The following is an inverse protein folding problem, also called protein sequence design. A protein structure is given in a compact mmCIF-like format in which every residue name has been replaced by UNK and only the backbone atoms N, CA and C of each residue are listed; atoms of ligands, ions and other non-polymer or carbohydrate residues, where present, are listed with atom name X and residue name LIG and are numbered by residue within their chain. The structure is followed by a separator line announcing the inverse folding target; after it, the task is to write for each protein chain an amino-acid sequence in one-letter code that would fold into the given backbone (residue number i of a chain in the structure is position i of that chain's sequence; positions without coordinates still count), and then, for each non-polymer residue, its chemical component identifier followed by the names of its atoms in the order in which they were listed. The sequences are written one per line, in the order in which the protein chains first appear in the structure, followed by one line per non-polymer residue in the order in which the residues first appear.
data_IF_939479141234
#
_entry.id   IF_939479141234
#
_cell.length_a   1.000
_cell.length_b   1.000
_cell.length_c   1.000
_cell.angle_alpha   90.00
_cell.angle_beta   90.00
_cell.angle_gamma   90.00
#
_symmetry.space_group_name_H-M   'P 1'
#
loop_
_entity.id
_entity.type
_entity.pdbx_description
1 polymer ?
#
# COMPACT_ATOMS: atom_id res chain seq x y z
N UNK A 1 24.95 -5.36 -13.76
CA UNK A 1 23.92 -4.68 -12.85
C UNK A 1 22.11 -4.78 -13.66
N UNK A 2 21.32 -4.70 -12.68
CA UNK A 2 20.39 -4.37 -13.45
C UNK A 2 19.82 -2.89 -13.40
N UNK A 3 19.33 -3.07 -14.97
CA UNK A 3 18.56 -1.10 -14.75
C UNK A 3 17.54 -1.17 -14.22
N UNK A 4 17.12 0.34 -13.48
CA UNK A 4 15.61 0.54 -12.36
C UNK A 4 14.70 -0.55 -13.30
N UNK A 5 14.58 -0.28 -14.85
CA UNK A 5 13.49 -0.50 -15.55
C UNK A 5 13.09 -2.41 -15.74
N UNK A 6 14.49 -3.01 -15.09
CA UNK A 6 14.10 -4.17 -14.49
C UNK A 6 13.35 -4.79 -13.83
N UNK A 7 13.09 -3.95 -12.49
CA UNK A 7 12.68 -3.99 -11.32
C UNK A 7 10.99 -4.18 -11.63
N UNK A 8 10.54 -4.76 -11.76
CA UNK A 8 8.98 -4.97 -11.83
C UNK A 8 7.75 -5.50 -10.54
N UNK A 9 6.99 -4.64 -10.44
CA UNK A 9 6.02 -4.45 -9.63
C UNK A 9 5.15 -5.56 -9.96
N UNK A 10 3.88 -4.83 -11.22
CA UNK A 10 3.38 -5.56 -11.87
C UNK A 10 3.38 -6.10 -13.26
N UNK A 11 3.14 -7.11 -13.63
CA UNK A 11 3.04 -7.17 -15.24
C UNK A 11 1.17 -7.65 -15.75
N UNK A 12 0.72 -7.13 -16.93
CA UNK A 12 -0.63 -7.34 -16.92
C UNK A 12 -0.09 -8.34 -18.39
N UNK A 13 -0.47 -9.72 -18.99
CA UNK A 13 -0.13 -10.62 -19.70
C UNK A 13 -1.20 -10.29 -20.94
N UNK A 14 -1.05 -9.36 -22.10
CA UNK A 14 -1.78 -9.16 -23.14
C UNK A 14 -1.38 -10.58 -24.34
N UNK A 15 -2.42 -10.48 -25.14
CA UNK A 15 -2.39 -11.80 -26.26
C UNK A 15 -1.01 -11.88 -27.02
N UNK A 16 0.14 -10.99 -26.90
CA UNK A 16 1.18 -11.33 -27.85
C UNK A 16 2.52 -10.49 -26.86
N UNK A 17 2.10 -9.71 -25.85
CA UNK A 17 2.95 -8.94 -24.89
C UNK A 17 2.69 -9.19 -23.70
N UNK A 18 3.91 -8.67 -22.96
CA UNK A 18 3.57 -8.38 -21.78
C UNK A 18 3.94 -6.63 -21.26
N UNK A 19 2.98 -6.08 -20.72
CA UNK A 19 2.85 -5.25 -20.35
C UNK A 19 3.73 -4.94 -18.81
N UNK A 20 4.49 -4.17 -18.29
CA UNK A 20 5.08 -4.33 -17.17
C UNK A 20 5.15 -2.57 -16.66
N UNK A 21 4.44 -2.84 -15.25
CA UNK A 21 5.13 -1.48 -14.22
C UNK A 21 6.24 -1.68 -13.56
N UNK A 22 6.63 -0.58 -13.60
CA UNK A 22 8.41 -0.91 -12.32
C UNK A 22 7.85 -0.78 -11.12
N UNK A 23 8.94 -0.90 -10.86
CA UNK A 23 8.21 -0.60 -9.31
C UNK A 23 8.80 0.69 -8.79
N UNK A 24 9.37 1.31 -9.27
CA UNK A 24 9.05 2.87 -9.28
C UNK A 24 7.89 4.07 -9.84
N UNK A 25 7.58 3.44 -10.77
CA UNK A 25 6.37 3.66 -11.58
C UNK A 25 5.49 3.52 -10.40
N UNK A 26 4.89 2.33 -9.91
CA UNK A 26 3.78 2.08 -8.72
C UNK A 26 4.69 2.62 -7.29
N UNK A 27 5.82 2.59 -7.37
CA UNK A 27 5.60 3.66 -5.96
C UNK A 27 5.00 5.02 -6.33
N UNK A 28 5.69 5.90 -7.29
CA UNK A 28 5.40 6.86 -7.48
C UNK A 28 3.68 7.05 -7.62
N UNK A 29 2.74 5.91 -8.37
CA UNK A 29 1.71 6.47 -8.60
C UNK A 29 1.35 6.08 -7.14
N UNK A 30 1.40 5.51 -6.37
CA UNK A 30 0.61 5.24 -4.65
C UNK A 30 1.05 6.05 -3.76
N UNK A 31 2.14 6.52 -4.11
CA UNK A 31 3.10 7.66 -3.32
C UNK A 31 1.58 9.27 -3.81
N UNK A 32 1.60 9.51 -4.37
CA UNK A 32 0.99 10.23 -4.68
C UNK A 32 -0.52 10.44 -4.47
N UNK A 33 -1.21 9.03 -4.41
CA UNK A 33 -2.81 8.78 -4.15
C UNK A 33 -2.76 8.53 -2.51
N UNK A 34 -1.99 8.36 -1.96
CA UNK A 34 -2.19 7.46 -0.45
C UNK A 34 -1.76 9.70 0.14
N UNK A 35 -0.71 10.56 -0.38
CA UNK A 35 -0.07 11.50 -0.07
C UNK A 35 -1.71 12.62 0.18
N UNK A 36 -2.47 12.20 -1.03
CA UNK A 36 -3.67 12.98 -1.38
C UNK A 36 -5.11 12.52 -0.81
N UNK A 37 -5.45 11.61 -0.34
CA UNK A 37 -5.86 10.63 0.77
C UNK A 37 -5.61 11.12 2.16
N UNK A 38 -4.34 10.99 2.67
CA UNK A 38 -4.02 11.33 3.78
C UNK A 38 -4.02 12.95 4.31
N UNK A 39 -3.49 14.10 2.90
CA UNK A 39 -3.80 15.21 3.32
C UNK A 39 -4.98 15.84 4.29
N UNK A 40 -6.16 14.82 3.93
CA UNK A 40 -7.64 15.03 4.41
C UNK A 40 -7.51 15.38 5.47
N UNK A 41 -6.31 14.67 6.75
CA UNK A 41 -6.33 14.31 8.36
C UNK A 41 -4.82 15.19 8.47
N UNK A 42 -4.18 15.88 7.56
CA UNK A 42 -2.88 16.65 7.82
C UNK A 42 -1.70 15.52 7.80
N UNK A 43 -2.11 14.49 7.08
CA UNK A 43 -0.85 13.74 6.96
C UNK A 43 -0.33 13.16 6.00
N UNK A 44 -0.71 14.56 4.97
CA UNK A 44 0.39 14.50 3.75
C UNK A 44 1.43 13.66 3.63
N UNK A 45 2.24 13.93 4.03
CA UNK A 45 4.05 13.75 4.29
C UNK A 45 3.93 11.98 4.76
N UNK A 46 3.37 11.82 5.62
CA UNK A 46 3.10 10.59 6.39
C UNK A 46 2.83 9.69 4.98
N UNK A 47 1.34 10.09 4.03
CA UNK A 47 0.93 9.39 3.07
C UNK A 47 1.80 8.89 1.89
N UNK A 48 2.55 10.16 1.66
CA UNK A 48 3.84 10.37 0.92
C UNK A 48 4.98 9.07 1.01
N UNK A 49 5.47 9.17 2.41
CA UNK A 49 6.20 8.47 3.20
C UNK A 49 5.91 6.62 2.96
N UNK A 50 4.73 6.51 3.04
CA UNK A 50 4.33 5.32 3.30
C UNK A 50 4.07 4.79 1.97
N UNK A 51 3.65 5.40 0.98
CA UNK A 51 3.19 4.74 -0.77
C UNK A 51 4.96 4.85 -1.25
N UNK A 52 6.02 5.16 -0.42
CA UNK A 52 7.09 5.56 -1.83
C UNK A 52 7.83 4.12 -0.90
N UNK A 53 7.82 3.71 0.22
CA UNK A 53 8.39 2.44 0.77
C UNK A 53 7.62 1.40 0.91
N UNK A 54 6.76 1.10 0.25
CA UNK A 54 5.51 0.12 0.68
C UNK A 54 5.73 -1.32 -0.02
N UNK A 55 6.30 -0.99 -1.07
CA UNK A 55 7.02 -1.94 -1.72
C UNK A 55 8.37 -2.18 -2.05
N UNK A 56 9.42 -2.03 -1.13
CA UNK A 56 10.56 -1.74 -1.06
C UNK A 56 11.25 -3.41 -1.40
N UNK A 57 10.35 -4.44 -0.67
CA UNK A 57 11.14 -5.76 -1.26
C UNK A 57 10.72 -5.99 -2.55
N UNK A 58 10.41 -5.18 -3.12
CA UNK A 58 10.00 -5.90 -4.57
C UNK A 58 11.90 -5.37 -5.67
N UNK A 59 12.52 -4.93 -5.08
CA UNK A 59 14.06 -4.33 -5.60
C UNK A 59 15.10 -6.39 -5.01
N UNK A 60 14.58 -6.70 -5.23
CA UNK A 60 15.11 -8.02 -5.07
C UNK A 60 15.34 -9.27 -5.90
N UNK A 61 16.74 -9.19 -6.66
CA UNK A 61 16.85 -9.59 -7.68
C UNK A 61 17.17 -11.33 -8.05
N UNK A 62 17.18 -11.58 -7.07
CA UNK A 62 17.20 -13.10 -6.38
C UNK A 62 16.27 -13.68 -6.13
N UNK A 63 15.05 -12.91 -5.26
CA UNK A 63 13.87 -13.83 -5.02
C UNK A 63 12.67 -12.59 -5.33
N UNK A 64 12.08 -11.95 -5.15
CA UNK A 64 10.62 -11.38 -5.65
C UNK A 64 11.08 -11.23 -7.66
N UNK A 65 12.13 -10.64 -8.04
CA UNK A 65 12.43 -10.47 -9.60
C UNK A 65 11.84 -11.86 -10.39
N UNK A 66 12.81 -12.97 -9.86
CA UNK A 66 12.36 -14.43 -10.48
C UNK A 66 11.20 -14.72 -10.07
N UNK A 67 10.14 -14.84 -8.98
CA UNK A 67 9.18 -14.95 -8.64
C UNK A 67 8.25 -14.31 -9.57
N UNK A 68 7.78 -12.78 -9.59
CA UNK A 68 7.35 -11.84 -10.69
C UNK A 68 7.10 -11.87 -12.11
N UNK A 69 8.13 -12.47 -12.49
CA UNK A 69 8.39 -13.46 -13.86
C UNK A 69 7.94 -14.37 -13.97
N UNK A 70 8.27 -15.89 -13.25
CA UNK A 70 7.97 -16.83 -13.23
C UNK A 70 6.35 -16.58 -13.47
N UNK A 71 5.25 -16.26 -12.23
CA UNK A 71 3.98 -16.24 -12.06
C UNK A 71 3.55 -15.47 -13.07
N UNK A 72 3.98 -14.66 -14.08
CA UNK A 72 3.35 -13.97 -15.02
C UNK A 72 3.95 -14.86 -16.27
N UNK A 73 4.64 -16.17 -16.69
CA UNK A 73 4.58 -16.92 -17.61
C UNK A 73 6.43 -16.52 -18.29
N UNK A 74 6.73 -15.40 -17.79
CA UNK A 74 8.18 -14.74 -18.53
C UNK A 74 8.87 -15.76 -18.37
N UNK A 75 10.00 -15.94 -19.06
CA UNK A 75 11.28 -16.71 -19.26
C UNK A 75 12.02 -16.32 -17.48
N UNK A 76 12.38 -17.53 -16.73
CA UNK A 76 13.51 -17.42 -16.06
C UNK A 76 14.83 -18.54 -15.61
N UNK A 77 15.47 -17.89 -15.63
CA UNK A 77 16.73 -19.02 -15.20
C UNK A 77 16.49 -19.64 -13.88
N UNK A 78 16.13 -19.15 -12.77
CA UNK A 78 15.84 -19.69 -11.50
C UNK A 78 14.36 -19.11 -11.37
N UNK A 79 13.70 -20.61 -10.68
CA UNK A 79 12.27 -20.83 -10.50
C UNK A 79 11.93 -20.36 -9.03
N UNK A 80 11.37 -19.19 -8.45
CA UNK A 80 10.82 -19.03 -7.55
C UNK A 80 9.23 -19.18 -7.89
N UNK A 81 8.79 -20.22 -7.03
CA UNK A 81 7.48 -20.51 -6.73
C UNK A 81 6.71 -19.75 -5.45
N UNK A 82 6.95 -19.90 -4.53
CA UNK A 82 6.87 -19.10 -3.29
C UNK A 82 6.60 -17.70 -3.18
N UNK A 83 5.70 -16.73 -3.22
CA UNK A 83 5.72 -15.53 -3.05
C UNK A 83 6.40 -14.98 -2.04
N UNK A 84 7.73 -13.98 -1.99
CA UNK A 84 8.80 -13.52 -1.07
C UNK A 84 8.04 -12.58 -0.30
N UNK A 85 8.57 -12.29 0.71
CA UNK A 85 7.93 -11.17 2.10
C UNK A 85 8.81 -10.03 1.26
N UNK A 86 7.90 -9.51 0.83
CA UNK A 86 8.31 -7.53 0.09
C UNK A 86 7.53 -6.37 0.49
N UNK A 87 6.81 -6.70 1.77
CA UNK A 87 6.79 -5.60 2.71
C UNK A 87 7.27 -5.11 3.87
N UNK A 88 8.37 -6.18 4.64
CA UNK A 88 8.99 -5.98 5.48
C UNK A 88 10.03 -5.74 5.59
N UNK A 89 11.00 -5.08 4.17
CA UNK A 89 12.37 -4.92 3.67
C UNK A 89 12.10 -2.99 4.00
N UNK A 90 10.89 -2.60 3.19
CA UNK A 90 10.32 -1.06 3.41
C UNK A 90 9.93 -1.04 4.97
N UNK A 91 9.43 -1.41 6.21
CA UNK A 91 8.88 -1.05 7.26
C UNK A 91 10.79 -1.25 8.15
N UNK A 92 11.78 -2.27 7.60
CA UNK A 92 12.81 -1.77 7.73
C UNK A 92 13.42 -0.63 7.92
N UNK A 93 13.12 -0.36 6.89
CA UNK A 93 13.87 0.60 5.78
C UNK A 93 13.59 1.97 7.02
N UNK A 94 12.36 2.30 7.01
CA UNK A 94 11.70 3.19 7.79
C UNK A 94 11.96 3.11 9.23
N UNK A 95 12.53 2.27 9.63
CA UNK A 95 13.33 2.31 11.19
C UNK A 95 14.65 2.61 11.11
N UNK A 96 15.63 2.12 9.98
CA UNK A 96 16.98 2.59 10.43
C UNK A 96 17.03 4.35 9.60
N UNK A 97 15.79 4.91 8.67
CA UNK A 97 16.17 5.92 7.77
C UNK A 97 15.22 7.20 9.21
N UNK A 98 14.10 6.75 10.34
CA UNK A 98 13.49 7.38 10.60
C UNK A 98 13.16 6.93 12.08
N UNK A 99 14.24 7.02 12.87
CA UNK A 99 13.91 6.28 13.76
C UNK A 99 13.03 6.82 15.23
N UNK A 100 12.63 7.83 14.69
CA UNK A 100 12.04 8.75 15.77
C UNK A 100 10.13 9.07 15.50
N UNK A 101 10.21 8.14 13.57
CA UNK A 101 8.83 8.12 13.43
C UNK A 101 8.36 6.95 12.75
N UNK A 102 9.58 6.02 13.05
CA UNK A 102 9.48 4.66 11.69
C UNK A 102 7.77 3.66 12.71
N UNK A 103 7.65 3.82 13.37
CA UNK A 103 6.13 2.87 14.04
C UNK A 103 4.83 3.34 12.88
N UNK A 104 4.64 4.35 12.99
CA UNK A 104 3.24 4.24 12.13
C UNK A 104 3.80 3.85 10.89
N UNK A 105 4.81 4.24 10.08
CA UNK A 105 5.12 4.06 8.66
C UNK A 105 5.56 1.91 8.62
N UNK A 106 6.30 1.52 9.90
CA UNK A 106 6.37 -0.01 9.89
C UNK A 106 5.19 -0.30 10.05
N UNK A 107 4.19 -0.44 10.65
CA UNK A 107 2.57 -1.06 10.32
C UNK A 107 1.89 -0.49 9.37
N UNK A 108 1.82 0.55 8.41
CA UNK A 108 1.54 0.26 7.45
C UNK A 108 2.18 -0.21 6.46
N UNK A 109 3.26 0.07 6.71
CA UNK A 109 4.18 -0.70 5.33
C UNK A 109 4.24 -1.90 5.44
N UNK A 110 4.52 -3.08 6.93
CA UNK A 110 4.45 -4.19 6.31
C UNK A 110 3.45 -4.73 6.83
N UNK A 111 2.20 -4.05 7.03
CA UNK A 111 0.47 -4.36 7.46
C UNK A 111 0.02 -4.70 5.74
N UNK A 112 0.36 -3.91 4.56
CA UNK A 112 -0.70 -3.44 3.66
C UNK A 112 -1.17 -4.53 3.08
N UNK A 113 -0.58 -6.08 2.83
CA UNK A 113 -1.09 -7.05 2.10
C UNK A 113 -1.85 -7.86 3.48
N UNK A 114 -1.44 -7.84 4.98
CA UNK A 114 -1.89 -8.88 5.60
C UNK A 114 -2.94 -7.94 7.11
N UNK A 115 -3.46 -6.64 6.93
CA UNK A 115 -3.89 -6.09 8.27
C UNK A 115 -2.81 -5.69 9.09
N UNK A 116 -3.21 -4.81 9.67
CA UNK A 116 -2.42 -3.92 10.84
C UNK A 116 -2.25 -5.02 11.98
N UNK A 117 -0.88 -5.35 12.10
CA UNK A 117 -0.02 -6.42 12.66
C UNK A 117 -0.07 -6.33 14.35
N UNK A 118 -0.30 -6.63 15.18
CA UNK A 118 0.50 -6.59 16.69
C UNK A 118 1.42 -6.48 16.53
N UNK A 119 2.19 -5.47 17.48
CA UNK A 119 3.93 -5.30 17.98
C UNK A 119 4.33 -6.88 18.38
N UNK A 120 3.33 -7.47 19.51
CA UNK A 120 4.04 -8.80 19.73
C UNK A 120 3.29 -9.56 19.81
N UNK A 121 3.06 -10.66 19.39
CA UNK A 121 1.89 -11.88 19.83
C UNK A 121 2.70 -13.10 19.64
N UNK A 122 2.07 -14.38 20.35
CA UNK A 122 3.14 -15.83 20.50
C UNK A 122 2.88 -16.38 18.79
N UNK A 123 2.14 -15.95 17.96
CA UNK A 123 1.98 -16.13 16.55
C UNK A 123 3.11 -15.58 15.83
N UNK A 124 3.58 -16.21 14.36
CA UNK A 124 4.39 -15.79 13.03
C UNK A 124 4.48 -14.18 13.05
N UNK A 125 3.12 -13.95 12.50
CA UNK A 125 2.61 -12.71 12.18
C UNK A 125 2.45 -11.25 13.05
N UNK A 126 3.69 -10.77 13.63
CA UNK A 126 3.70 -9.66 14.49
C UNK A 126 4.92 -8.70 13.69
N UNK A 127 4.79 -7.85 14.20
CA UNK A 127 5.41 -5.91 13.40
C UNK A 127 7.30 -6.61 14.48
N UNK A 128 7.28 -6.61 15.32
CA UNK A 128 8.81 -7.15 15.80
C UNK A 128 9.22 -8.21 15.05
N UNK A 129 8.64 -9.41 14.39
CA UNK A 129 9.42 -10.46 14.16
C UNK A 129 9.25 -9.76 12.15
N UNK A 130 8.87 -9.27 11.84
CA UNK A 130 8.97 -8.66 10.34
C UNK A 130 9.87 -7.66 10.81
N UNK A 131 10.22 -6.84 11.34
CA UNK A 131 11.50 -6.38 11.69
C UNK A 131 12.84 -6.36 11.83
N UNK A 132 13.02 -7.78 12.18
CA UNK A 132 13.62 -8.67 12.51
C UNK A 132 13.85 -9.71 10.77
N UNK A 133 13.30 -9.31 9.91
CA UNK A 133 13.92 -10.18 8.32
C UNK A 133 14.82 -9.16 8.00
N UNK A 134 16.21 -9.65 8.02
CA UNK A 134 17.41 -8.88 7.64
C UNK A 134 17.66 -9.22 6.48
N UNK A 135 17.45 -10.37 6.08
CA UNK A 135 18.12 -10.95 4.56
C UNK A 135 17.20 -10.46 3.56
N UNK A 136 16.19 -10.08 3.84
CA UNK A 136 15.10 -9.73 2.38
C UNK A 136 16.06 -7.73 2.26
N UNK A 137 16.06 -7.45 3.19
CA UNK A 137 16.18 -6.10 4.09
C UNK A 137 17.71 -5.78 3.09
N UNK A 138 18.78 -6.44 3.01
CA UNK A 138 19.99 -6.45 2.89
C UNK A 138 20.42 -6.39 1.27
N UNK A 139 19.22 -7.22 0.73
CA UNK A 139 19.24 -7.78 -0.86
C UNK A 139 18.66 -6.75 -1.04
N UNK A 140 17.74 -5.73 -0.53
CA UNK A 140 16.83 -4.85 -0.73
C UNK A 140 18.36 -3.79 -1.58
N UNK A 141 18.47 -3.62 -0.11
CA UNK A 141 19.77 -2.33 -0.02
C UNK A 141 20.54 -2.59 -1.53
N UNK A 142 21.30 -3.61 -1.77
CA UNK A 142 22.37 -3.74 -2.42
C UNK A 142 21.29 -3.62 -4.09
N UNK A 143 20.37 -3.97 -4.42
CA UNK A 143 19.73 -3.96 -5.58
C UNK A 143 18.79 -2.59 -5.90
N UNK A 144 18.08 -1.92 -4.53
CA UNK A 144 17.10 -0.57 -4.83
C UNK A 144 17.99 0.75 -5.40
N UNK A 145 17.76 1.23 -5.98
CA UNK A 145 18.27 2.46 -6.95
C UNK A 145 18.55 3.58 -5.37
N UNK A 146 19.68 4.23 -4.97
CA UNK A 146 19.88 5.22 -4.09
C UNK A 146 18.45 6.38 -4.07
N UNK A 147 18.19 6.71 -5.14
CA UNK A 147 16.57 7.37 -5.03
C UNK A 147 15.62 6.76 -3.93
N UNK A 148 14.89 5.58 -4.37
CA UNK A 148 13.92 5.01 -3.86
C UNK A 148 14.35 4.68 -2.39
N UNK A 149 15.66 4.92 -1.92
CA UNK A 149 16.06 4.43 -0.36
C UNK A 149 15.94 5.68 0.32
N UNK A 150 15.31 6.82 -0.53
CA UNK A 150 15.80 8.17 0.37
C UNK A 150 14.56 8.79 0.88
N UNK A 151 14.64 9.77 1.99
CA UNK A 151 12.85 10.15 2.67
C UNK A 151 12.38 10.99 2.01
N UNK A 152 11.23 10.78 1.21
CA UNK A 152 11.12 11.78 0.32
C UNK A 152 10.25 12.98 0.73
N UNK A 153 9.97 12.49 2.12
CA UNK A 153 8.78 13.59 2.68
C UNK A 153 9.49 14.28 4.33
N UNK A 154 8.97 15.53 4.62
CA UNK A 154 9.73 15.71 6.20
C UNK A 154 8.60 15.55 6.70
N UNK A 155 8.32 14.42 7.78
CA UNK A 155 7.45 14.19 8.59
C UNK A 155 7.49 14.91 9.63
N UNK A 156 6.36 15.74 9.80
CA UNK A 156 5.99 16.05 11.18
C UNK A 156 5.39 15.06 12.40
N UNK A 157 5.24 16.05 13.44
CA UNK A 157 4.38 14.91 14.31
C UNK A 157 2.77 14.95 13.99
N UNK A 158 1.79 13.97 14.63
CA UNK A 158 0.81 13.61 13.71
C UNK A 158 0.11 15.11 14.76
N UNK A 159 -1.27 15.54 14.13
CA UNK A 159 -1.99 16.22 14.64
C UNK A 159 -2.84 15.78 14.95
N UNK A 160 -2.88 15.57 16.25
CA UNK A 160 -3.82 14.64 17.22
C UNK A 160 -4.15 15.35 18.12
N UNK A 161 -5.33 15.59 19.33
CA UNK A 161 -4.90 16.23 20.23
C UNK A 161 -5.13 15.62 21.32
N UNK A 162 -5.10 14.16 21.74
CA UNK A 162 -4.95 13.15 22.22
C UNK A 162 -4.03 11.99 22.06
N UNK A 163 -2.81 12.23 21.78
CA UNK A 163 -2.18 10.61 21.18
C UNK A 163 -1.85 10.04 21.55
N UNK A 164 -2.09 9.47 23.60
CA UNK A 164 -2.42 8.25 23.93
C UNK A 164 -3.67 7.64 23.21
N UNK A 165 -4.91 8.03 23.46
CA UNK A 165 -5.96 7.70 22.77
C UNK A 165 -6.08 7.53 21.06
N UNK A 166 -5.57 8.43 20.74
CA UNK A 166 -6.34 8.88 18.73
C UNK A 166 -5.18 8.05 17.92
N UNK A 167 -3.99 7.81 18.78
CA UNK A 167 -2.86 7.44 17.36
C UNK A 167 -3.18 5.75 16.77
N UNK A 168 -3.78 5.07 17.53
CA UNK A 168 -4.27 3.66 16.87
C UNK A 168 -5.35 4.29 15.80
N UNK A 169 -5.90 5.26 15.89
CA UNK A 169 -7.26 5.71 14.51
C UNK A 169 -6.51 6.22 14.03
N UNK A 170 -5.73 7.14 14.07
CA UNK A 170 -4.51 8.15 12.93
C UNK A 170 -3.88 7.00 12.19
N UNK A 171 -3.65 6.03 12.63
CA UNK A 171 -2.61 4.72 12.02
C UNK A 171 -3.54 4.15 11.31
N UNK A 172 -4.71 3.47 11.68
CA UNK A 172 -5.83 2.94 10.80
C UNK A 172 -5.95 3.91 9.48
N UNK A 173 -6.11 5.33 9.86
CA UNK A 173 -6.84 5.87 8.93
C UNK A 173 -5.71 6.33 7.67
N UNK A 174 -3.98 6.03 7.94
CA UNK A 174 -3.13 6.24 7.54
C UNK A 174 -2.74 4.79 6.62
N UNK A 175 -2.68 3.85 7.23
CA UNK A 175 -2.94 2.27 6.83
C UNK A 175 -4.21 2.38 5.36
N UNK A 176 -5.46 3.00 5.93
CA UNK A 176 -6.56 3.07 4.71
C UNK A 176 -5.91 3.48 3.69
N UNK A 177 -5.64 4.97 3.96
CA UNK A 177 -5.05 5.71 2.15
C UNK A 177 -3.63 4.77 1.87
N UNK A 178 -2.86 4.10 2.14
CA UNK A 178 -2.02 3.22 1.95
C UNK A 178 -2.87 2.22 1.04
N UNK A 179 -3.16 1.31 1.73
CA UNK A 179 -4.50 0.37 1.18
C UNK A 179 -5.01 0.92 -0.50
N UNK A 180 -5.73 1.57 -0.44
CA UNK A 180 -6.55 2.38 -1.37
C UNK A 180 -5.83 2.95 -2.46
N UNK A 181 -4.93 3.25 -2.02
CA UNK A 181 -3.64 4.24 -2.88
C UNK A 181 -2.93 3.01 -3.88
N UNK A 182 -2.43 1.76 -3.11
CA UNK A 182 -1.75 0.84 -3.95
C UNK A 182 -2.72 -0.22 -4.84
N UNK A 183 -4.14 -0.01 -4.21
CA UNK A 183 -5.19 -0.77 -5.06
C UNK A 183 -5.21 -0.23 -6.00
N UNK A 184 -5.51 1.12 -5.89
CA UNK A 184 -5.88 2.06 -6.64
C UNK A 184 -4.77 2.17 -8.25
N UNK A 185 -3.83 2.21 -8.08
CA UNK A 185 -2.37 2.52 -8.87
C UNK A 185 -2.66 1.07 -9.44
N UNK A 186 -2.34 -0.32 -8.88
CA UNK A 186 -2.31 -1.27 -8.96
C UNK A 186 -3.70 -1.64 -10.23
N UNK A 187 -4.79 -1.32 -9.96
CA UNK A 187 -6.12 -1.18 -10.35
C UNK A 187 -5.97 -0.67 -11.93
N UNK A 188 -5.40 0.84 -11.75
CA UNK A 188 -5.17 1.75 -13.27
C UNK A 188 -4.17 1.14 -13.88
N UNK A 189 -3.09 -0.10 -13.44
CA UNK A 189 -2.38 -0.77 -14.37
C UNK A 189 -3.14 -2.28 -15.28
N UNK A 190 -3.53 -2.52 -14.10
CA UNK A 190 -3.89 -4.04 -15.26
C UNK A 190 -5.50 -3.92 -15.45
N UNK A 191 -6.48 -3.04 -14.93
CA UNK A 191 -7.91 -3.08 -15.14
C UNK A 191 -8.37 -1.32 -15.78
N UNK A 192 -7.24 -0.63 -16.51
CA UNK A 192 -7.55 0.46 -16.92
C UNK A 192 -8.34 1.00 -17.06
N UNK A 193 -9.66 0.33 -18.46
CA UNK A 193 -11.15 0.28 -18.20
C UNK A 193 -11.73 0.17 -17.39
N UNK A 194 -11.99 -0.27 -16.01
CA UNK A 194 -12.85 -0.52 -14.88
C UNK A 194 -12.59 1.04 -14.00
N UNK A 195 -10.40 1.30 -13.86
CA UNK A 195 -10.29 2.82 -13.30
C UNK A 195 -10.44 3.71 -14.24
N UNK A 196 -11.17 3.79 -15.49
CA UNK A 196 -11.86 4.72 -15.79
C UNK A 196 -13.22 5.49 -15.42
N UNK A 197 -13.80 4.31 -15.40
CA UNK A 197 -15.09 4.25 -14.64
C UNK A 197 -15.22 4.99 -13.27
N UNK A 198 -14.34 5.05 -12.54
CA UNK A 198 -13.99 5.76 -11.45
C UNK A 198 -14.30 7.13 -11.60
N UNK A 199 -14.88 7.93 -10.16
CA UNK A 199 -15.46 9.46 -10.11
C UNK A 199 -16.52 9.56 -11.30
N UNK A 200 -17.07 8.73 -11.67
CA UNK A 200 -18.74 9.14 -11.90
C UNK A 200 -19.94 8.50 -11.18
N UNK A 201 -19.55 9.03 -9.92
CA UNK A 201 -20.27 8.91 -8.67
C UNK A 201 -21.06 10.07 -8.75
N UNK A 202 -22.56 9.50 -8.55
CA UNK A 202 -23.26 10.57 -7.85
C UNK A 202 -22.75 11.65 -6.06
N UNK A 203 -23.28 12.64 -5.93
CA UNK A 203 -23.03 13.45 -4.92
C UNK A 203 -23.49 12.72 -3.66
N UNK A 204 -22.64 12.71 -2.27
CA UNK A 204 -23.11 12.57 -1.63
C UNK A 204 -24.64 12.27 -1.13
N UNK A 205 -24.62 13.54 -1.55
CA UNK A 205 -26.27 14.67 -1.19
C UNK A 205 -27.21 13.51 -2.25
N UNK A 206 -27.06 13.84 -3.44
CA UNK A 206 -27.88 13.14 -4.30
C UNK A 206 -27.84 11.50 -4.02
N UNK A 207 -26.90 11.06 -3.04
CA UNK A 207 -27.23 9.64 -2.75
C UNK A 207 -28.12 9.44 -1.19
N UNK A 208 -27.75 10.39 -0.30
CA UNK A 208 -28.43 10.82 0.53
C UNK A 208 -30.44 11.14 0.20
N UNK A 209 -30.48 12.17 -0.69
CA UNK A 209 -31.99 11.77 -1.16
C UNK A 209 -32.62 10.80 -1.67
N UNK A 210 -31.21 10.06 -2.48
CA UNK A 210 -31.82 8.86 -3.23
C UNK A 210 -32.35 7.81 -1.90
N UNK A 211 -31.52 7.16 -0.76
CA UNK A 211 -31.45 6.90 -0.09
C UNK A 211 -32.76 6.95 1.15
N UNK A 212 -32.91 8.58 1.35
CA UNK A 212 -34.32 8.92 2.32
C UNK A 212 -35.49 8.71 1.51
N UNK A 213 -35.49 8.91 -0.12
CA UNK A 213 -36.75 8.89 -0.73
C UNK A 213 -36.84 6.95 -0.51
N UNK A 214 -35.93 6.02 -1.23
CA UNK A 214 -36.00 5.00 -0.65
C UNK A 214 -36.70 4.62 0.67
N UNK A 215 -36.16 4.71 1.79
CA UNK A 215 -36.28 4.68 3.28
C UNK A 215 -38.26 5.04 3.19
N UNK A 216 -38.36 6.31 3.46
CA UNK A 216 -39.69 6.72 3.24
C UNK A 216 -40.89 5.60 2.62
N UNK A 217 -40.72 5.75 1.10
CA UNK A 217 -41.30 4.20 0.29
C UNK A 217 -41.27 2.98 1.43
N UNK A 218 -40.49 2.71 1.89
CA UNK A 218 -40.39 1.27 3.14
C UNK A 218 -41.20 1.28 4.27
N UNK A 219 -41.21 2.18 4.83
CA UNK A 219 -41.94 3.00 6.28
C UNK A 219 -43.31 3.31 5.47
N UNK A 220 -43.73 3.58 4.82
CA UNK A 220 -45.22 4.25 4.64
C UNK A 220 -45.98 3.10 4.41
N UNK A 221 -45.62 1.78 3.97
CA UNK A 221 -46.03 0.94 4.14
C UNK A 221 -45.55 -0.31 4.98
N UNK A 222 -44.59 0.24 6.04
CA UNK A 222 -44.88 -0.77 6.71
C UNK A 222 -45.96 -1.09 8.31
N UNK A 223 -46.14 -2.25 9.09
CA UNK A 223 -47.04 -2.35 9.69
C UNK A 223 -46.88 -1.94 10.98
N UNK A 224 -47.64 -0.95 11.62
CA UNK A 224 -47.65 -0.45 12.56
C UNK A 224 -46.55 -0.68 13.95
N UNK A 225 -46.38 -2.20 13.87
CA UNK A 225 -45.77 -3.03 14.61
C UNK A 225 -44.47 -3.13 14.92
N UNK A 226 -43.96 -2.12 13.44
CA UNK A 226 -42.36 -2.22 13.19
C UNK A 226 -41.53 -0.48 13.65
N UNK A 227 -42.96 0.12 14.22
CA UNK A 227 -42.23 1.33 15.13
C UNK A 227 -41.38 1.89 16.25
#
# INVERSE_FOLDING_TARGET
MMKEQDFIAHVRVEEDAFRIQTVKEHSVGTATLSESFASVFGAAAWGKQNGWWHDMGKYTKNSFQPYIRNASGMAVEQKVVDKPDHSSAGAILAREKLPGYYPPLAYCIAGHHSGLLDWTSSGEANLNRRLSKTDCYQEMLEDAPEEMQEVVASLDQPLIDDFEKDIHQWIRMLFSCLVDADYLDTERFMHPEQAARRGQYDSMETLKDRFDAYMESLTANAPASFI
#
